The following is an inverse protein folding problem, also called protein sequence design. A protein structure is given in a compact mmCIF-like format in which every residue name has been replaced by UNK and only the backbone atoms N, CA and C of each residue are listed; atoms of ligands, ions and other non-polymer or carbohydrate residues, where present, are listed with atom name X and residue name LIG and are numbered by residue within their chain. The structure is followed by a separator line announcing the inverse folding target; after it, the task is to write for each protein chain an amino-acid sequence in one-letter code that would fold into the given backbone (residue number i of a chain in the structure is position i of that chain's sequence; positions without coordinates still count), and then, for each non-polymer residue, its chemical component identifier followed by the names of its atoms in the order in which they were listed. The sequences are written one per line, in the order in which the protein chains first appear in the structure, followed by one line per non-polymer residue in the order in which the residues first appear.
data_IF_341864967993
#
_entry.id   IF_341864967993
#
_cell.length_a   1.000
_cell.length_b   1.000
_cell.length_c   1.000
_cell.angle_alpha   90.00
_cell.angle_beta   90.00
_cell.angle_gamma   90.00
#
_symmetry.space_group_name_H-M   'P 1'
#
loop_
_entity.id
_entity.type
_entity.pdbx_description
1 polymer ?
#
# COMPACT_ATOMS: atom_id res chain seq x y z
N UNK A 1 0.55 -29.08 2.06
CA UNK A 1 1.12 -27.91 2.00
C UNK A 1 0.27 -26.69 1.01
N UNK A 2 0.49 -25.95 1.85
CA UNK A 2 -0.26 -24.96 1.34
C UNK A 2 0.29 -23.85 0.16
N UNK A 3 -0.47 -23.86 -0.84
CA UNK A 3 -0.66 -23.32 -1.96
C UNK A 3 0.01 -21.80 -2.06
N UNK A 4 1.27 -21.59 -2.01
CA UNK A 4 1.80 -20.17 -1.78
C UNK A 4 1.06 -19.36 -2.95
N UNK A 5 0.61 -18.40 -2.61
CA UNK A 5 -0.69 -17.33 -3.73
C UNK A 5 0.59 -16.34 -4.44
N UNK A 6 0.75 -16.65 -5.87
CA UNK A 6 1.99 -16.13 -6.48
C UNK A 6 1.37 -14.99 -7.06
N UNK A 7 2.82 -13.73 -7.42
CA UNK A 7 2.00 -12.55 -7.89
C UNK A 7 3.29 -11.69 -8.39
N UNK A 8 2.85 -10.44 -9.17
CA UNK A 8 4.24 -9.89 -9.32
C UNK A 8 4.24 -8.10 -9.18
N UNK A 9 5.29 -7.55 -9.21
CA UNK A 9 5.70 -6.27 -8.93
C UNK A 9 5.33 -5.57 -10.41
N UNK A 10 3.64 -4.92 -10.47
CA UNK A 10 2.87 -4.36 -11.43
C UNK A 10 4.42 -2.81 -11.63
N UNK A 11 4.09 -1.65 -10.51
CA UNK A 11 4.73 -0.58 -10.66
C UNK A 11 4.83 -0.36 -8.53
N UNK A 12 5.80 0.45 -8.69
CA UNK A 12 6.45 0.54 -7.74
C UNK A 12 6.26 2.84 -7.35
N UNK A 13 6.38 3.02 -6.04
CA UNK A 13 6.34 4.39 -6.03
C UNK A 13 7.36 4.95 -4.87
N UNK A 14 7.60 6.20 -4.64
CA UNK A 14 7.57 6.88 -3.43
C UNK A 14 6.87 7.99 -3.72
N UNK A 15 6.35 8.38 -2.65
CA UNK A 15 5.81 9.84 -2.16
C UNK A 15 6.92 10.76 -1.15
N UNK A 16 7.85 11.86 -1.64
CA UNK A 16 8.23 12.51 -1.07
C UNK A 16 7.74 13.19 -0.52
N UNK A 17 8.17 13.63 0.49
CA UNK A 17 7.65 14.56 1.85
C UNK A 17 7.27 15.94 1.47
N UNK A 18 7.77 16.68 0.11
CA UNK A 18 7.49 18.18 -0.46
C UNK A 18 6.82 17.56 -2.03
N UNK A 19 6.22 16.36 -1.98
CA UNK A 19 6.51 16.21 -3.48
C UNK A 19 4.29 16.24 -3.18
N UNK A 20 3.70 16.80 -4.48
CA UNK A 20 2.31 16.70 -4.29
C UNK A 20 1.99 15.42 -4.31
N UNK A 21 2.21 14.36 -5.30
CA UNK A 21 1.77 12.96 -5.44
C UNK A 21 2.77 12.01 -5.11
N UNK A 22 2.21 11.11 -5.01
CA UNK A 22 3.75 10.26 -5.29
C UNK A 22 4.08 10.04 -7.22
N UNK A 23 5.47 9.54 -6.97
CA UNK A 23 6.24 9.16 -7.96
C UNK A 23 6.19 8.12 -8.14
N UNK A 24 6.58 7.41 -9.80
CA UNK A 24 6.79 6.01 -10.12
C UNK A 24 8.31 6.54 -10.34
N UNK A 25 9.19 4.99 -9.46
CA UNK A 25 10.13 4.73 -9.68
C UNK A 25 10.62 3.09 -10.14
N UNK A 26 11.47 2.70 -10.73
CA UNK A 26 12.42 1.40 -11.49
C UNK A 26 12.28 0.80 -9.91
N UNK A 27 12.73 0.59 -8.88
CA UNK A 27 12.94 0.00 -7.75
C UNK A 27 12.93 0.99 -6.90
N UNK A 28 12.23 0.24 -5.47
CA UNK A 28 11.66 0.29 -4.29
C UNK A 28 13.20 -0.29 -3.17
N UNK A 29 14.50 0.96 -2.59
CA UNK A 29 14.87 0.55 -1.71
C UNK A 29 14.34 0.51 -0.29
N UNK A 30 14.14 -0.70 0.16
CA UNK A 30 13.86 -0.61 1.78
C UNK A 30 15.06 -0.80 2.92
N UNK A 31 15.12 -0.11 3.91
CA UNK A 31 15.56 -0.38 5.14
C UNK A 31 14.68 -0.69 6.17
N UNK A 32 15.14 -0.65 7.20
CA UNK A 32 14.07 -1.15 8.42
C UNK A 32 13.02 -0.20 8.63
N UNK A 33 13.49 1.33 8.27
CA UNK A 33 11.84 1.95 8.55
C UNK A 33 10.80 1.98 7.19
N UNK A 34 11.42 0.70 6.05
CA UNK A 34 10.06 1.16 4.98
C UNK A 34 11.19 1.60 3.68
N UNK A 35 10.11 2.13 2.70
CA UNK A 35 10.07 2.58 1.43
C UNK A 35 11.39 4.08 1.99
N UNK A 36 12.61 3.75 1.14
CA UNK A 36 13.21 4.99 1.18
C UNK A 36 13.23 6.30 0.22
N UNK A 37 13.10 7.22 0.95
CA UNK A 37 12.71 8.52 0.28
C UNK A 37 11.30 8.66 0.09
N UNK A 38 10.14 7.88 0.87
CA UNK A 38 8.75 7.87 1.31
C UNK A 38 8.87 8.72 2.61
N UNK A 39 7.32 9.65 2.36
CA UNK A 39 7.24 10.49 3.65
C UNK A 39 6.75 9.77 4.45
N UNK A 40 6.40 8.49 4.99
CA UNK A 40 6.47 7.55 5.89
C UNK A 40 6.95 6.72 6.21
N UNK A 41 8.37 7.03 5.85
CA UNK A 41 9.82 6.35 6.59
C UNK A 41 9.92 6.31 7.64
N UNK A 42 10.24 5.39 8.40
CA UNK A 42 10.85 6.03 9.57
C UNK A 42 10.53 4.46 10.96
N UNK A 43 11.15 3.84 11.44
CA UNK A 43 10.96 2.93 12.67
C UNK A 43 9.49 3.83 13.41
N UNK A 44 9.41 4.75 13.69
CA UNK A 44 8.08 5.26 14.57
C UNK A 44 7.25 6.12 14.03
N UNK A 45 6.03 6.31 14.14
CA UNK A 45 5.09 7.21 13.76
C UNK A 45 4.37 7.53 15.09
N UNK A 46 3.99 9.15 14.79
CA UNK A 46 3.05 9.81 15.50
C UNK A 46 1.71 8.98 15.26
N UNK A 47 0.99 8.90 16.59
CA UNK A 47 -0.18 7.93 16.67
C UNK A 47 -1.62 8.65 15.94
N UNK A 48 -2.46 8.57 15.30
CA UNK A 48 -3.58 9.41 14.89
C UNK A 48 -5.03 9.06 14.89
N UNK A 49 -6.21 9.00 14.55
CA UNK A 49 -7.43 8.59 14.67
C UNK A 49 -7.46 7.35 14.88
N UNK A 50 -7.17 6.72 13.75
CA UNK A 50 -6.92 4.96 14.03
C UNK A 50 -6.20 3.90 15.06
N UNK A 51 -5.35 4.69 15.54
CA UNK A 51 -5.18 4.28 17.34
C UNK A 51 -5.45 5.46 18.26
N UNK A 52 -6.69 5.69 17.87
CA UNK A 52 -7.40 6.72 19.33
C UNK A 52 -8.10 5.79 20.39
N UNK A 53 -8.51 4.48 20.09
CA UNK A 53 -8.88 3.66 21.23
C UNK A 53 -8.09 3.27 22.03
N UNK A 54 -6.40 3.55 21.26
CA UNK A 54 -5.65 2.31 22.40
C UNK A 54 -4.61 3.54 22.70
N UNK A 55 -3.93 4.90 22.31
CA UNK A 55 -3.00 6.06 22.38
C UNK A 55 -3.85 7.28 22.00
N UNK A 56 -3.54 8.28 23.16
CA UNK A 56 -3.42 9.76 22.99
C UNK A 56 -2.76 10.09 21.37
N UNK A 57 -4.31 11.04 20.43
CA UNK A 57 -3.16 11.47 19.44
C UNK A 57 -1.75 11.98 19.46
N UNK A 58 -0.63 11.62 18.56
CA UNK A 58 0.11 11.98 18.83
C UNK A 58 1.79 11.16 19.40
N UNK A 59 0.85 10.16 20.62
CA UNK A 59 1.88 9.59 21.31
C UNK A 59 2.93 8.70 19.87
N UNK A 60 4.05 8.55 19.98
CA UNK A 60 5.11 8.23 19.44
C UNK A 60 5.00 6.25 19.32
N UNK A 61 4.50 5.85 18.61
CA UNK A 61 4.75 4.26 18.37
C UNK A 61 5.13 3.82 17.37
N UNK A 62 5.56 2.30 17.54
CA UNK A 62 5.81 1.81 16.26
C UNK A 62 5.67 1.76 15.16
N UNK A 63 6.08 2.41 13.95
CA UNK A 63 5.64 2.66 12.79
C UNK A 63 5.44 0.96 11.98
N UNK A 64 4.21 0.62 11.96
CA UNK A 64 3.64 -0.72 11.45
C UNK A 64 2.71 -0.19 9.96
N UNK A 65 3.10 0.96 9.35
CA UNK A 65 2.38 1.07 8.31
C UNK A 65 3.64 1.84 7.35
N UNK A 66 4.88 1.29 7.21
CA UNK A 66 5.79 2.15 6.40
C UNK A 66 5.73 2.01 4.50
N UNK A 67 5.08 0.66 4.61
CA UNK A 67 4.57 0.67 3.17
C UNK A 67 3.07 0.48 2.83
N UNK A 68 2.48 1.02 1.82
CA UNK A 68 1.24 1.05 1.44
C UNK A 68 0.99 -0.22 -0.23
N UNK A 69 0.47 -0.93 -0.21
CA UNK A 69 0.68 -2.13 -1.26
C UNK A 69 -1.13 -2.34 -1.57
N UNK A 70 -1.22 -2.82 -2.89
CA UNK A 70 -2.56 -2.54 -3.64
C UNK A 70 -2.27 -3.50 -4.71
N UNK A 71 -3.37 -4.48 -5.07
CA UNK A 71 -3.24 -4.81 -6.71
C UNK A 71 -4.35 -4.37 -7.69
N UNK A 72 -3.32 -4.55 -8.99
CA UNK A 72 -4.24 -3.70 -9.79
C UNK A 72 -5.61 -4.39 -10.15
N UNK A 73 -6.08 -5.64 -9.71
CA UNK A 73 -7.46 -6.19 -10.28
C UNK A 73 -8.20 -5.09 -9.18
N UNK A 74 -8.03 -5.02 -7.89
CA UNK A 74 -8.59 -4.05 -6.71
C UNK A 74 -8.91 -2.58 -7.17
N UNK A 75 -7.46 -2.15 -7.72
CA UNK A 75 -7.70 -0.33 -8.60
C UNK A 75 -8.48 -0.79 -9.70
N UNK A 76 -8.96 -1.95 -10.42
CA UNK A 76 -9.78 -1.54 -11.43
C UNK A 76 -11.33 -1.96 -10.83
N UNK A 77 -11.50 -2.71 -9.73
CA UNK A 77 -12.66 -2.59 -9.26
C UNK A 77 -13.16 -1.15 -8.89
N UNK A 78 -12.08 -0.51 -7.97
CA UNK A 78 -12.51 0.65 -7.44
C UNK A 78 -12.98 1.89 -8.25
N UNK A 79 -12.05 1.19 -9.47
CA UNK A 79 -12.03 2.66 -10.67
C UNK A 79 -14.09 2.56 -11.26
N UNK A 80 -13.71 0.94 -11.13
CA UNK A 80 -15.62 0.51 -12.27
C UNK A 80 -16.71 1.24 -11.06
N UNK A 81 -16.55 1.13 -9.58
CA UNK A 81 -16.97 1.35 -8.49
C UNK A 81 -17.35 3.15 -8.45
N UNK A 82 -16.42 3.85 -9.01
CA UNK A 82 -15.91 5.20 -9.31
C UNK A 82 -16.44 5.92 -10.48
N UNK A 83 -16.70 4.84 -11.59
CA UNK A 83 -17.32 5.38 -12.98
C UNK A 83 -15.81 6.28 -13.48
N UNK A 84 -15.10 5.83 -13.59
CA UNK A 84 -13.71 6.13 -13.65
C UNK A 84 -13.19 5.13 -14.90
N UNK A 85 -12.63 5.32 -16.18
CA UNK A 85 -12.02 4.19 -16.96
C UNK A 85 -10.79 3.52 -16.53
N UNK A 86 -10.32 4.38 -15.76
CA UNK A 86 -8.81 3.28 -14.84
C UNK A 86 -8.68 4.21 -13.44
N UNK A 87 -7.94 3.55 -12.59
CA UNK A 87 -6.79 4.34 -11.29
C UNK A 87 -5.26 3.87 -11.57
N UNK A 88 -4.58 4.81 -12.10
CA UNK A 88 -3.03 4.70 -12.54
C UNK A 88 -2.61 4.24 -10.83
N UNK A 89 -1.41 3.36 -11.21
CA UNK A 89 -0.70 3.02 -9.64
C UNK A 89 -0.09 4.05 -9.45
N UNK A 90 -0.34 3.90 -8.22
CA UNK A 90 0.48 5.52 -7.19
C UNK A 90 -0.57 6.54 -7.07
N UNK A 91 -1.44 6.28 -7.60
CA UNK A 91 -2.59 7.45 -7.54
C UNK A 91 -3.28 7.44 -5.99
N UNK A 92 -3.53 6.30 -5.40
CA UNK A 92 -4.41 6.38 -4.03
C UNK A 92 -3.10 6.16 -3.02
N UNK A 93 -1.63 6.93 -3.25
CA UNK A 93 -0.62 6.92 -2.35
C UNK A 93 -0.51 4.94 -2.14
N UNK A 94 -0.27 4.50 -2.95
CA UNK A 94 0.10 3.04 -2.93
C UNK A 94 1.86 2.96 -3.28
N UNK A 95 2.61 2.14 -2.36
CA UNK A 95 4.33 2.09 -3.11
C UNK A 95 4.30 1.27 -3.79
N UNK A 96 3.62 0.49 -3.83
CA UNK A 96 3.62 -0.94 -4.17
C UNK A 96 2.03 -1.75 -4.89
N UNK A 97 1.98 -1.19 -6.06
CA UNK A 97 1.18 -2.35 -7.30
C UNK A 97 1.45 -3.77 -7.58
N UNK A 98 0.58 -4.48 -7.10
CA UNK A 98 1.09 -5.94 -7.17
C UNK A 98 -0.15 -6.21 -8.65
N UNK A 99 0.15 -7.33 -9.43
CA UNK A 99 -0.42 -8.32 -10.15
C UNK A 99 -0.62 -9.60 -9.80
N UNK A 100 -1.77 -9.77 -9.94
CA UNK A 100 -2.37 -11.43 -9.67
C UNK A 100 -2.54 -11.83 -8.36
N UNK A 101 -2.80 -10.73 -7.43
CA UNK A 101 -3.39 -10.65 -6.00
C UNK A 101 -4.72 -10.57 -5.84
N UNK A 102 -5.62 -10.68 -6.41
CA UNK A 102 -7.19 -10.15 -6.62
C UNK A 102 -7.97 -9.57 -5.32
N UNK A 103 -7.71 -10.25 -4.11
CA UNK A 103 -8.33 -9.96 -2.98
C UNK A 103 -7.01 -9.77 -2.14
N UNK A 104 -6.35 -9.18 -2.15
CA UNK A 104 -4.87 -9.08 -1.81
C UNK A 104 -5.21 -7.94 -0.06
N UNK A 105 -6.25 -7.04 -0.63
CA UNK A 105 -6.98 -6.47 0.83
C UNK A 105 -7.39 -7.34 2.23
N UNK A 106 -8.13 -8.69 1.79
CA UNK A 106 -8.53 -9.45 2.35
C UNK A 106 -7.69 -10.49 2.93
N UNK A 107 -6.27 -10.11 2.80
CA UNK A 107 -5.01 -11.15 3.41
C UNK A 107 -5.12 -11.14 4.72
N UNK A 108 -4.65 -12.22 5.77
CA UNK A 108 -4.62 -12.51 6.93
C UNK A 108 -3.28 -11.57 7.42
N UNK A 109 -4.41 -10.91 8.27
CA UNK A 109 -2.63 -10.08 9.01
C UNK A 109 -1.30 -11.19 9.37
N UNK A 110 -0.08 -10.62 9.60
CA UNK A 110 1.37 -11.67 9.53
C UNK A 110 1.20 -12.25 8.47
N UNK A 111 0.57 -12.33 6.97
CA UNK A 111 0.91 -12.71 6.16
C UNK A 111 2.18 -12.37 5.76
N UNK A 112 2.95 -12.67 5.57
CA UNK A 112 4.72 -12.58 4.83
C UNK A 112 4.49 -12.27 3.33
N UNK A 113 4.93 -11.06 2.19
CA UNK A 113 4.89 -10.98 1.15
C UNK A 113 6.60 -10.95 1.09
N UNK A 114 7.13 -12.38 0.28
CA UNK A 114 8.36 -12.30 -0.36
C UNK A 114 8.69 -12.23 -1.41
N UNK A 115 9.72 -11.06 -2.04
CA UNK A 115 9.96 -10.92 -2.74
C UNK A 115 10.90 -11.78 -3.47
N UNK A 116 11.17 -12.14 -4.88
CA UNK A 116 12.26 -13.05 -5.46
C UNK A 116 13.61 -11.79 -5.48
N UNK A 117 13.39 -11.22 -5.11
CA UNK A 117 15.01 -10.56 -4.81
C UNK A 117 14.97 -10.27 -3.52
N UNK A 118 14.44 -10.85 -2.86
CA UNK A 118 14.81 -11.23 -1.18
C UNK A 118 14.48 -10.31 0.32
N UNK A 119 13.66 -9.46 -0.24
CA UNK A 119 13.42 -8.14 0.60
C UNK A 119 11.86 -8.87 0.83
N UNK A 120 11.48 -9.01 2.36
CA UNK A 120 10.49 -9.17 3.08
C UNK A 120 9.43 -8.20 3.64
N UNK A 121 7.71 -8.03 3.09
CA UNK A 121 7.03 -7.29 3.89
C UNK A 121 6.26 -8.29 4.88
N UNK A 122 5.92 -7.95 6.18
CA UNK A 122 5.12 -8.16 7.22
C UNK A 122 3.92 -7.45 6.79
N UNK A 123 2.53 -7.84 5.98
CA UNK A 123 1.49 -7.52 6.24
C UNK A 123 0.50 -7.18 7.50
N UNK A 124 0.20 -5.85 7.62
CA UNK A 124 -0.38 -5.07 8.73
C UNK A 124 -2.16 -5.49 9.05
N UNK A 125 -2.40 -5.98 7.70
CA UNK A 125 -3.44 -5.88 7.52
C UNK A 125 -4.33 -5.00 6.61
N UNK A 126 -5.90 -4.21 5.97
CA UNK A 126 -6.65 -3.35 5.27
C UNK A 126 -5.95 -2.23 5.69
N UNK A 127 -5.87 -1.50 4.56
CA UNK A 127 -5.26 -0.02 4.36
C UNK A 127 -6.57 0.71 3.93
N UNK A 128 -7.40 1.34 5.42
CA UNK A 128 -8.84 1.81 5.50
C UNK A 128 -8.77 2.76 4.22
N UNK A 129 -9.64 2.73 3.49
CA UNK A 129 -9.77 4.03 2.74
C UNK A 129 -10.17 5.50 2.89
N UNK A 130 -9.39 6.35 2.48
CA UNK A 130 -10.21 7.61 3.49
C UNK A 130 -10.07 8.77 2.32
N UNK A 131 -10.70 9.97 2.81
CA UNK A 131 -11.08 11.49 1.89
C UNK A 131 -9.77 12.14 1.30
N UNK A 132 -8.41 11.95 2.18
CA UNK A 132 -7.09 12.12 1.48
C UNK A 132 -6.63 11.49 0.13
N UNK A 133 -6.95 9.99 -0.08
CA UNK A 133 -6.70 9.20 -1.39
C UNK A 133 -7.83 9.48 -1.95
N UNK A 134 -9.41 10.19 -1.62
CA UNK A 134 -10.32 10.48 -2.42
C UNK A 134 -9.95 11.48 -3.15
N UNK A 135 -9.35 12.87 -2.60
CA UNK A 135 -8.58 14.10 -2.75
C UNK A 135 -7.56 14.06 -4.25
N UNK A 136 -6.70 13.15 -4.14
CA UNK A 136 -5.90 12.42 -5.13
C UNK A 136 -6.52 11.69 -6.18
N UNK A 137 -7.34 10.91 -6.35
CA UNK A 137 -8.39 10.79 -7.53
C UNK A 137 -8.98 11.78 -8.09
N UNK A 138 -10.08 13.11 -7.18
CA UNK A 138 -10.36 13.77 -7.40
C UNK A 138 -9.61 14.73 -8.55
N UNK A 139 -8.22 15.11 -8.31
CA UNK A 139 -7.25 15.66 -9.10
C UNK A 139 -7.34 15.39 -10.57
N UNK A 140 -7.52 14.06 -10.75
CA UNK A 140 -7.24 13.33 -11.52
C UNK A 140 -8.48 13.18 -12.59
N UNK A 141 -9.50 12.86 -11.85
CA UNK A 141 -10.83 12.11 -12.17
C UNK A 141 -12.49 12.83 -12.56
N UNK A 142 -12.32 14.23 -11.22
CA UNK A 142 -12.52 15.05 -11.24
C UNK A 142 -13.93 14.16 -10.15
N UNK A 143 -13.71 13.19 -9.67
CA UNK A 143 -15.05 12.64 -8.55
C UNK A 143 -14.89 12.99 -7.19
N UNK A 144 -15.86 13.15 -6.95
CA UNK A 144 -15.91 13.57 -5.39
C UNK A 144 -14.89 12.94 -4.28
N UNK A 145 -14.34 13.07 -3.58
CA UNK A 145 -13.50 12.69 -2.83
C UNK A 145 -14.05 11.98 -1.63
N UNK A 146 -15.55 12.50 -1.18
CA UNK A 146 -16.06 11.36 -0.44
C UNK A 146 -16.48 10.22 -0.88
N UNK A 147 -16.67 9.81 -2.51
CA UNK A 147 -16.74 8.76 -3.49
C UNK A 147 -16.07 7.86 -3.00
N UNK A 148 -15.01 8.39 -3.10
CA UNK A 148 -13.70 7.31 -2.39
C UNK A 148 -13.73 6.18 -1.62
N UNK A 149 -13.76 6.62 -0.26
CA UNK A 149 -14.31 5.60 0.92
C UNK A 149 -15.13 4.29 0.50
N UNK A 150 -16.36 5.00 0.16
CA UNK A 150 -17.38 4.07 -0.32
C UNK A 150 -16.99 2.77 -1.35
N UNK A 151 -16.06 3.19 -2.90
CA UNK A 151 -15.65 2.55 -4.05
C UNK A 151 -14.72 1.71 -3.32
N UNK A 152 -13.72 2.49 -2.49
CA UNK A 152 -12.97 1.63 -2.25
C UNK A 152 -12.70 0.19 -0.66
N UNK A 153 -13.72 0.69 -0.18
CA UNK A 153 -13.93 -0.06 0.81
C UNK A 153 -14.06 -1.97 0.71
N UNK A 154 -13.12 -2.18 1.42
CA UNK A 154 -12.31 -3.86 1.21
C UNK A 154 -11.60 -4.13 0.17
N UNK A 155 -10.90 -3.01 -0.56
CA UNK A 155 -10.28 -2.76 -1.98
C UNK A 155 -8.76 -1.90 -2.12
N UNK A 156 -8.79 -0.90 -0.96
CA UNK A 156 -7.65 -0.23 -1.02
C UNK A 156 -6.15 -0.40 -0.55
N UNK A 157 -6.46 -2.18 -0.53
CA UNK A 157 -4.96 -2.78 -0.60
C UNK A 157 -4.86 -3.33 1.07
N UNK A 158 -3.44 -3.16 1.26
CA UNK A 158 -2.91 -3.89 3.04
C UNK A 158 -1.79 -2.69 3.29
N UNK A 159 -1.41 -2.52 4.42
CA UNK A 159 -0.02 -1.85 4.92
C UNK A 159 0.39 -2.76 5.94
N UNK A 160 1.64 -2.71 5.04
CA UNK A 160 3.26 -3.49 5.97
C UNK A 160 4.37 -2.62 5.92
N UNK A 161 4.93 -3.50 6.96
CA UNK A 161 6.90 -2.91 7.27
C UNK A 161 7.57 -4.20 7.01
N UNK A 162 8.77 -3.63 7.29
CA UNK A 162 10.02 -4.75 6.54
C UNK A 162 10.19 -5.54 7.61
N UNK A 163 10.34 -6.76 7.18
CA UNK A 163 10.63 -7.97 7.76
C UNK A 163 12.36 -8.19 7.44
N UNK A 164 12.41 -7.66 6.23
CA UNK A 164 13.61 -7.47 5.90
C UNK A 164 13.94 -7.33 4.53
N UNK A 165 15.22 -6.07 4.96
CA UNK A 165 15.46 -5.13 4.05
C UNK A 165 15.85 -5.58 2.74
N UNK A 166 15.79 -5.04 1.32
CA UNK A 166 16.33 -5.23 0.34
C UNK A 166 15.99 -4.88 -0.68
N UNK A 167 16.00 -4.56 -1.97
CA UNK A 167 15.54 -3.67 -3.20
C UNK A 167 14.62 -4.84 -3.87
N UNK A 168 13.64 -4.08 -4.09
CA UNK A 168 12.21 -4.55 -5.03
C UNK A 168 12.40 -3.72 -6.47
N UNK A 169 12.17 -4.28 -7.34
CA UNK A 169 12.19 -4.17 -8.77
C UNK A 169 10.75 -4.05 -9.65
N UNK A 170 10.52 -3.33 -10.21
CA UNK A 170 9.41 -3.15 -10.96
C UNK A 170 8.95 -4.32 -12.23
N UNK A 171 8.54 -5.63 -11.79
CA UNK A 171 8.36 -6.68 -12.77
C UNK A 171 8.54 -7.92 -11.95
N UNK A 172 9.22 -7.95 -10.87
CA UNK A 172 9.81 -9.11 -10.24
C UNK A 172 8.34 -9.80 -9.49
N UNK A 173 8.73 -11.31 -9.20
CA UNK A 173 7.79 -12.22 -9.05
C UNK A 173 7.49 -11.99 -7.54
N UNK A 174 6.82 -12.18 -6.71
CA UNK A 174 6.94 -12.52 -5.24
C UNK A 174 6.16 -13.71 -4.89
N UNK A 175 5.61 -13.89 -3.90
CA UNK A 175 4.82 -15.01 -2.90
C UNK A 175 3.99 -14.33 -1.66
N UNK A 176 3.06 -14.52 -1.25
CA UNK A 176 2.03 -14.97 -0.14
C UNK A 176 2.74 -15.94 0.69
N UNK A 177 2.65 -15.63 1.96
CA UNK A 177 2.92 -16.82 3.16
C UNK A 177 2.38 -16.57 3.97
N UNK A 178 0.95 -17.06 4.09
CA UNK A 178 0.04 -16.75 5.45
C UNK A 178 0.67 -17.37 6.84
N UNK A 179 0.07 -17.26 8.23
CA UNK A 179 0.50 -17.97 9.23
C UNK A 179 -0.05 -18.99 9.31
#
# INVERSE_FOLDING_TARGET
MTSALVGSVRALHVWPADAELPQSVASLDLDWGGAIGDRHHGLTMSSDVRQAHVYPRGTTITNLRQVSIVDEGELARIAAALGVDALAPGLIADNICTAGLPDLTMTPHMTRMVFDGGAVLMLGGENNPCTTAGAMVERVHGTSPSSFPKAAMHLRGVTGWVECPGTIHAGEGLRLITP
#
